data_IF_504673669414
#
_entry.id   IF_504673669414
#
_cell.length_a   1.000
_cell.length_b   1.000
_cell.length_c   1.000
_cell.angle_alpha   90.00
_cell.angle_beta   90.00
_cell.angle_gamma   90.00
#
_symmetry.space_group_name_H-M   'P 1'
#
loop_
_entity.id
_entity.type
_entity.pdbx_description
1 polymer ?
#
# COMPACT_ATOMS: atom_id res chain seq x y z
N UNK A 1 -3.53 0.30 -3.61
CA UNK A 1 -2.51 -0.42 -4.64
C UNK A 1 -2.28 -2.09 -4.45
N UNK A 2 -2.09 -3.16 -5.45
CA UNK A 2 -1.94 -4.48 -4.92
C UNK A 2 -0.70 -4.54 -4.32
N UNK A 3 -0.11 -5.88 -3.84
CA UNK A 3 1.35 -6.06 -3.74
C UNK A 3 1.86 -6.21 -4.77
N UNK A 4 1.56 -6.61 -5.96
CA UNK A 4 2.36 -6.44 -7.44
C UNK A 4 2.62 -5.34 -7.71
N UNK A 5 1.68 -4.24 -7.89
CA UNK A 5 1.64 -3.01 -8.07
C UNK A 5 3.08 -2.04 -7.19
N UNK A 6 3.02 -2.84 -6.06
CA UNK A 6 4.26 -1.80 -5.11
C UNK A 6 5.24 -2.34 -5.86
N UNK A 7 5.24 -3.73 -5.42
CA UNK A 7 6.70 -4.79 -6.00
C UNK A 7 7.16 -4.06 -7.11
N UNK A 8 6.37 -3.94 -8.47
CA UNK A 8 7.02 -2.86 -9.63
C UNK A 8 7.17 -1.47 -9.51
N UNK A 9 6.70 -0.75 -9.17
CA UNK A 9 6.78 0.85 -8.44
C UNK A 9 8.49 0.59 -7.76
N UNK A 10 8.13 -0.18 -6.57
CA UNK A 10 9.83 -0.25 -5.95
C UNK A 10 10.77 -0.78 -6.39
N UNK A 11 10.60 -1.87 -7.48
CA UNK A 11 11.70 -2.60 -8.30
C UNK A 11 12.21 -3.79 -7.48
N UNK A 12 10.97 -4.56 -6.24
CA UNK A 12 10.95 -5.19 -4.86
C UNK A 12 10.26 -6.04 -5.41
N UNK A 13 11.00 -7.52 -4.82
CA UNK A 13 10.51 -8.79 -4.41
C UNK A 13 9.17 -9.04 -4.50
N UNK A 14 8.17 -9.89 -5.20
CA UNK A 14 6.73 -9.70 -4.03
C UNK A 14 7.12 -9.87 -2.80
N UNK A 15 7.28 -11.21 -2.40
CA UNK A 15 7.57 -11.55 -1.31
C UNK A 15 7.88 -10.29 -0.09
N UNK A 16 8.97 -9.41 -0.25
CA UNK A 16 9.36 -8.50 0.58
C UNK A 16 8.29 -7.12 0.70
N UNK A 17 7.75 -7.17 -0.53
CA UNK A 17 6.30 -6.08 -0.82
C UNK A 17 5.26 -6.21 0.18
N UNK A 18 5.04 -7.83 0.52
CA UNK A 18 3.94 -8.21 1.04
C UNK A 18 4.48 -8.47 2.60
N UNK A 19 5.38 -8.65 3.09
CA UNK A 19 6.05 -8.02 4.19
C UNK A 19 6.44 -6.84 4.88
N UNK A 20 6.64 -6.00 3.77
CA UNK A 20 6.64 -4.35 4.08
C UNK A 20 5.18 -4.48 4.15
N UNK A 21 3.88 -4.44 3.88
CA UNK A 21 3.10 -3.84 3.61
C UNK A 21 2.10 -4.82 4.99
N UNK A 22 2.80 -6.08 5.45
CA UNK A 22 1.74 -6.18 6.58
C UNK A 22 3.38 -5.68 8.00
N UNK A 23 4.31 -4.99 7.78
CA UNK A 23 4.66 -4.24 8.72
C UNK A 23 4.31 -3.07 9.44
N UNK A 24 3.64 -2.24 7.70
CA UNK A 24 3.29 -0.65 7.69
C UNK A 24 1.85 -1.43 8.24
N UNK A 25 1.20 -2.15 8.10
CA UNK A 25 0.16 -2.55 8.65
C UNK A 25 -0.20 -2.97 10.79
N UNK A 26 1.07 -2.98 11.04
CA UNK A 26 1.45 -3.67 12.31
C UNK A 26 2.15 -2.29 13.03
N UNK A 27 2.17 -1.28 12.19
CA UNK A 27 2.64 0.16 13.38
C UNK A 27 1.81 0.39 13.38
N UNK A 28 2.37 1.14 15.23
CA UNK A 28 1.58 1.57 16.41
C UNK A 28 2.08 3.27 16.36
N UNK A 29 2.29 3.89 15.46
CA UNK A 29 2.62 5.48 15.18
C UNK A 29 1.56 5.85 15.17
N UNK A 30 -0.03 5.66 14.93
CA UNK A 30 -0.49 6.76 14.00
C UNK A 30 -0.75 6.34 12.81
N UNK A 31 -0.36 5.43 11.83
CA UNK A 31 -0.27 5.28 10.76
C UNK A 31 -1.77 4.09 10.91
N UNK A 32 -2.53 4.62 9.82
CA UNK A 32 -3.99 3.95 9.46
C UNK A 32 -4.22 3.29 8.04
N UNK A 33 -3.83 2.11 8.23
CA UNK A 33 -4.25 1.56 7.00
C UNK A 33 -5.56 0.51 6.22
N UNK A 34 -5.93 0.00 5.13
CA UNK A 34 -7.17 -0.81 5.24
C UNK A 34 -6.74 -1.87 3.76
N UNK A 35 -6.90 -2.67 4.19
CA UNK A 35 -6.66 -3.99 3.72
C UNK A 35 -7.98 -4.59 3.02
N UNK A 36 -8.35 -4.59 1.68
CA UNK A 36 -9.66 -5.10 1.12
C UNK A 36 -9.18 -5.63 0.17
N UNK A 37 -9.96 -7.03 0.51
CA UNK A 37 -10.21 -8.21 -0.41
C UNK A 37 -10.96 -8.06 -1.46
N UNK A 38 -11.15 -8.24 -2.54
CA UNK A 38 -11.77 -8.39 -3.90
C UNK A 38 -12.10 -9.38 -4.67
N UNK A 39 -12.86 -9.85 -5.03
CA UNK A 39 -12.46 -10.51 -6.35
C UNK A 39 -12.92 -10.13 -7.76
N UNK A 40 -11.97 -10.34 -8.71
CA UNK A 40 -10.99 -9.37 -10.02
C UNK A 40 -11.42 -10.70 -10.88
N UNK A 41 -12.06 -10.46 -11.49
CA UNK A 41 -11.72 -11.82 -13.28
C UNK A 41 -10.03 -11.79 -13.44
N UNK A 42 -9.65 -12.37 -14.00
CA UNK A 42 -8.28 -12.67 -14.51
C UNK A 42 -8.22 -12.94 -15.99
N UNK A 43 -7.47 -11.67 -16.17
CA UNK A 43 -7.54 -11.20 -17.90
C UNK A 43 -7.54 -12.11 -18.77
N UNK A 44 -6.84 -13.40 -17.94
CA UNK A 44 -5.56 -14.52 -19.40
C UNK A 44 -6.64 -15.85 -18.81
N UNK A 45 -6.61 -16.09 -17.85
CA UNK A 45 -7.47 -17.53 -17.45
C UNK A 45 -9.00 -16.81 -17.29
N UNK A 46 -9.39 -16.04 -17.46
CA UNK A 46 -11.01 -15.98 -17.51
C UNK A 46 -11.43 -16.03 -15.61
N UNK A 47 -10.70 -16.55 -14.82
CA UNK A 47 -11.35 -17.37 -13.11
C UNK A 47 -11.24 -16.00 -12.36
N UNK A 48 -12.16 -16.21 -11.41
CA UNK A 48 -12.62 -15.46 -10.28
C UNK A 48 -11.13 -15.69 -9.50
N UNK A 49 -10.45 -14.61 -9.47
CA UNK A 49 -9.17 -14.60 -8.86
C UNK A 49 -9.58 -13.42 -7.65
N UNK A 50 -8.97 -13.80 -6.22
CA UNK A 50 -8.98 -12.97 -5.13
C UNK A 50 -7.90 -12.07 -4.87
N UNK A 51 -7.82 -10.93 -4.70
CA UNK A 51 -6.95 -9.74 -5.23
C UNK A 51 -7.28 -8.70 -3.68
N UNK A 52 -5.86 -8.92 -3.01
CA UNK A 52 -6.15 -8.01 -1.66
C UNK A 52 -5.62 -6.18 -2.21
N UNK A 53 -6.05 -5.24 -2.22
CA UNK A 53 -5.95 -3.46 -2.37
C UNK A 53 -5.42 -3.34 -1.08
N UNK A 54 -3.83 -2.85 -1.00
CA UNK A 54 -3.87 -1.78 0.10
C UNK A 54 -3.71 -0.29 -0.06
N UNK A 55 -4.51 0.41 1.22
CA UNK A 55 -4.48 1.64 0.97
C UNK A 55 -3.92 2.18 2.65
N UNK A 56 -3.42 3.69 2.67
CA UNK A 56 -2.94 4.25 3.55
C UNK A 56 -4.30 5.42 4.14
N UNK A 57 -4.67 5.24 5.06
CA UNK A 57 -5.98 5.76 5.13
C UNK A 57 -5.62 7.39 6.14
N UNK A 58 -4.33 7.40 6.62
CA UNK A 58 -4.06 8.56 7.76
C UNK A 58 -2.96 7.85 8.02
N UNK A 59 -1.80 8.97 8.15
CA UNK A 59 -0.54 9.12 8.46
C UNK A 59 -0.11 10.20 9.57
N UNK A 60 0.36 9.86 10.58
CA UNK A 60 0.93 10.69 11.58
C UNK A 60 1.28 11.77 11.52
N UNK A 61 0.91 12.67 12.20
CA UNK A 61 1.06 14.11 12.14
C UNK A 61 2.80 14.86 11.94
N UNK A 62 3.66 13.68 12.32
CA UNK A 62 4.54 14.15 11.98
C UNK A 62 5.18 14.06 10.58
N UNK A 63 4.64 13.03 10.07
CA UNK A 63 5.35 12.49 8.86
C UNK A 63 4.08 13.72 7.90
N UNK A 64 3.05 13.99 8.00
CA UNK A 64 1.72 14.96 7.27
C UNK A 64 2.66 16.27 7.41
N UNK A 65 3.47 16.85 7.93
CA UNK A 65 4.18 18.25 8.04
C UNK A 65 5.37 18.17 7.05
N UNK A 66 5.74 17.13 6.97
CA UNK A 66 7.12 17.36 6.15
C UNK A 66 6.53 17.35 4.98
N UNK A 67 5.63 16.83 4.34
CA UNK A 67 4.45 17.01 3.27
C UNK A 67 4.57 18.30 2.79
N UNK A 68 3.92 19.45 4.30
CA UNK A 68 3.48 21.03 3.58
C UNK A 68 5.02 21.68 3.79
N UNK A 69 5.78 21.39 4.32
CA UNK A 69 6.54 22.31 4.21
C UNK A 69 8.02 22.34 2.85
N UNK A 70 7.63 20.79 2.13
CA UNK A 70 8.43 20.52 0.80
C UNK A 70 7.81 21.20 0.19
N UNK A 71 6.25 21.73 0.13
CA UNK A 71 5.20 22.41 -0.85
C UNK A 71 4.98 23.84 -0.56
N UNK A 72 5.60 24.33 0.79
CA UNK A 72 5.88 25.62 1.24
C UNK A 72 7.00 26.60 0.74
N UNK A 73 7.79 25.92 -0.62
CA UNK A 73 9.31 26.74 -0.93
C UNK A 73 9.12 26.51 -2.20
N UNK A 74 8.35 27.37 -2.64
CA UNK A 74 8.10 28.23 -4.22
C UNK A 74 7.96 29.71 -3.82
#
# INVERSE_FOLDING_TARGET
MTAVDIAGYFNLHIHTTRLLVHAIMRRTDGTLCRLEGRYVRDPVSKRMQQVKYFSVLSLPDALTHSRNERNGRR
#
